data_IF_385441497822
#
_entry.id   IF_385441497822
#
_cell.length_a   1.000
_cell.length_b   1.000
_cell.length_c   1.000
_cell.angle_alpha   90.00
_cell.angle_beta   90.00
_cell.angle_gamma   90.00
#
_symmetry.space_group_name_H-M   'P 1'
#
loop_
_entity.id
_entity.type
_entity.pdbx_description
1 polymer ?
#
# COMPACT_ATOMS: atom_id res chain seq x y z
N UNK A 1 -13.04 -11.55 -1.42
CA UNK A 1 -13.71 -10.31 -1.24
C UNK A 1 -13.00 -9.27 -1.51
N UNK A 2 -13.87 -8.29 -1.50
CA UNK A 2 -13.46 -6.44 -1.74
C UNK A 2 -12.40 -6.46 -0.85
N UNK A 3 -11.52 -4.97 -0.80
CA UNK A 3 -10.76 -4.17 0.36
C UNK A 3 -11.68 -3.39 0.86
N UNK A 4 -12.71 -2.99 0.67
CA UNK A 4 -13.90 -2.71 1.52
C UNK A 4 -14.47 -3.28 2.32
N UNK A 5 -14.67 -4.29 2.03
CA UNK A 5 -15.41 -5.83 3.13
C UNK A 5 -14.35 -5.99 4.08
N UNK A 6 -13.28 -5.21 4.07
CA UNK A 6 -12.24 -5.23 5.32
C UNK A 6 -11.96 -4.02 6.25
N UNK A 7 -13.07 -2.98 5.90
CA UNK A 7 -12.90 -1.76 6.78
C UNK A 7 -12.70 -1.90 7.87
N UNK A 8 -13.61 -2.68 8.85
CA UNK A 8 -13.23 -2.91 10.59
C UNK A 8 -12.03 -3.05 10.50
N UNK A 9 -11.34 -4.02 9.75
CA UNK A 9 -10.10 -4.40 10.27
C UNK A 9 -8.94 -3.29 9.51
N UNK A 10 -9.39 -2.63 8.93
CA UNK A 10 -8.41 -1.59 8.37
C UNK A 10 -8.47 -0.72 9.54
N UNK A 11 -9.67 -0.29 10.11
CA UNK A 11 -9.92 1.13 11.53
C UNK A 11 -9.37 0.30 12.37
N UNK A 12 -9.16 -0.80 12.76
CA UNK A 12 -8.30 -1.45 13.85
C UNK A 12 -6.72 -1.20 13.65
N UNK A 13 -6.37 -1.42 12.76
CA UNK A 13 -4.67 -1.49 11.98
C UNK A 13 -4.41 -0.12 12.44
N UNK A 14 -5.54 0.96 11.63
CA UNK A 14 -5.22 2.59 11.56
C UNK A 14 -4.97 2.75 13.27
N UNK A 15 -5.92 2.28 13.80
CA UNK A 15 -5.83 2.73 15.29
C UNK A 15 -4.45 2.72 15.87
N UNK A 16 -4.31 1.31 15.98
CA UNK A 16 -3.59 0.57 16.44
C UNK A 16 -1.70 1.45 15.67
N UNK A 17 -2.11 1.51 14.34
CA UNK A 17 -0.83 2.51 13.43
C UNK A 17 -0.59 3.67 14.46
N UNK A 18 -1.65 4.49 15.04
CA UNK A 18 -1.24 5.63 15.18
C UNK A 18 -1.12 6.07 17.05
N UNK A 19 -1.69 4.89 17.37
CA UNK A 19 -1.62 4.89 19.29
C UNK A 19 -0.11 4.60 19.28
N UNK A 20 0.99 4.18 18.77
CA UNK A 20 2.16 4.30 18.67
C UNK A 20 2.97 5.26 17.95
N UNK A 21 4.12 5.98 18.96
CA UNK A 21 4.72 7.07 18.15
C UNK A 21 6.32 6.56 17.76
N UNK A 22 6.30 6.34 16.44
CA UNK A 22 7.00 5.89 15.54
C UNK A 22 7.66 6.94 14.93
N UNK A 23 9.60 6.86 15.33
CA UNK A 23 10.34 8.30 14.77
C UNK A 23 10.45 7.89 13.64
N UNK A 24 10.25 6.86 12.84
CA UNK A 24 10.38 6.35 11.96
C UNK A 24 9.71 6.60 10.54
N UNK A 25 9.91 7.39 9.62
CA UNK A 25 8.98 7.98 8.32
C UNK A 25 8.09 6.83 7.85
N UNK A 26 8.52 5.56 7.76
CA UNK A 26 7.57 4.63 7.06
C UNK A 26 6.58 4.58 7.80
N UNK A 27 6.37 4.50 9.36
CA UNK A 27 5.49 4.00 10.10
C UNK A 27 4.46 5.42 10.08
N UNK A 28 5.03 6.71 9.95
CA UNK A 28 4.09 8.03 9.85
C UNK A 28 2.86 7.74 8.60
N UNK A 29 4.34 7.44 6.73
CA UNK A 29 3.61 7.63 5.32
C UNK A 29 2.68 6.17 5.89
N UNK A 30 2.68 5.05 6.76
CA UNK A 30 1.90 4.13 6.20
C UNK A 30 1.00 4.49 6.91
N UNK A 31 0.76 5.04 8.25
CA UNK A 31 -0.43 5.62 8.79
C UNK A 31 -1.24 6.83 8.10
N UNK A 32 -0.38 7.18 7.68
CA UNK A 32 -1.14 8.34 6.81
C UNK A 32 -1.77 8.05 5.17
N UNK A 33 -1.40 6.61 4.42
CA UNK A 33 -1.46 5.87 3.60
C UNK A 33 -3.03 4.73 3.99
N UNK A 34 -2.62 4.62 5.16
CA UNK A 34 -3.83 3.61 5.54
C UNK A 34 -5.16 4.02 5.62
N UNK A 35 -5.04 5.01 6.46
CA UNK A 35 -5.84 6.65 6.77
C UNK A 35 -6.86 6.91 4.97
N UNK A 36 -5.98 7.09 4.41
CA UNK A 36 -6.53 7.26 2.77
C UNK A 36 -7.08 6.55 2.07
N UNK A 37 -6.41 4.75 2.81
CA UNK A 37 -6.56 3.88 1.73
C UNK A 37 -8.29 3.15 2.51
N UNK A 38 -8.24 3.66 3.99
CA UNK A 38 -10.01 3.51 5.00
C UNK A 38 -10.85 4.14 4.04
N UNK A 39 -10.93 5.71 4.09
CA UNK A 39 -11.70 6.53 3.58
C UNK A 39 -12.24 6.49 2.29
N UNK A 40 -11.28 5.89 1.09
CA UNK A 40 -11.41 5.43 -0.03
C UNK A 40 -11.54 4.42 -0.64
N UNK A 41 -11.64 3.30 0.01
CA UNK A 41 -11.38 1.44 -0.30
C UNK A 41 -12.19 1.19 -1.30
N UNK A 42 -13.07 1.53 -1.73
CA UNK A 42 -14.14 1.22 -2.57
C UNK A 42 -13.86 1.53 -3.80
N UNK A 43 -12.67 2.84 -3.86
CA UNK A 43 -12.09 3.09 -5.17
C UNK A 43 -11.14 2.02 -5.44
N UNK A 44 -10.58 1.48 -4.36
CA UNK A 44 -9.62 0.49 -4.96
C UNK A 44 -9.81 -0.74 -4.83
N UNK A 45 -10.71 -0.79 -4.52
CA UNK A 45 -11.61 -2.87 -5.57
C UNK A 45 -12.03 -3.12 -7.06
N UNK A 46 -11.73 -1.26 -7.60
CA UNK A 46 -12.04 -1.64 -9.07
C UNK A 46 -10.63 -2.05 -9.57
N UNK A 47 -9.59 -1.83 -8.71
CA UNK A 47 -8.10 -1.55 -9.29
C UNK A 47 -7.00 -2.81 -8.38
N UNK A 48 -7.65 -3.46 -6.78
CA UNK A 48 -6.66 -4.21 -6.59
C UNK A 48 -7.59 -5.47 -6.50
N UNK A 49 -7.22 -6.48 -7.79
CA UNK A 49 -7.29 -8.08 -7.49
C UNK A 49 -7.22 -8.85 -6.43
N UNK A 50 -8.12 -9.77 -5.83
CA UNK A 50 -7.91 -10.68 -5.17
C UNK A 50 -6.86 -11.72 -5.10
N UNK A 51 -6.17 -12.03 -6.60
CA UNK A 51 -5.28 -12.76 -7.02
C UNK A 51 -3.81 -12.12 -7.06
N UNK A 52 -4.05 -10.61 -6.55
CA UNK A 52 -2.84 -9.73 -6.44
C UNK A 52 -1.81 -10.22 -4.88
N UNK A 53 -1.16 -10.77 -4.71
CA UNK A 53 -0.33 -11.01 -4.24
C UNK A 53 0.05 -10.41 -2.82
N UNK A 54 0.34 -9.00 -3.07
CA UNK A 54 0.25 -8.04 -1.92
C UNK A 54 -1.39 -8.07 -0.91
N UNK A 55 -2.39 -8.17 -1.92
CA UNK A 55 -3.85 -7.90 -1.16
C UNK A 55 -3.34 -9.11 -0.57
N UNK A 56 -3.14 -10.77 -0.93
CA UNK A 56 -3.20 -11.56 0.03
C UNK A 56 -2.80 -11.14 1.30
N UNK A 57 -1.45 -10.87 0.93
CA UNK A 57 -0.79 -10.33 2.49
C UNK A 57 -1.07 -9.29 3.59
N UNK A 58 -1.57 -8.55 2.77
CA UNK A 58 -2.20 -7.61 3.72
C UNK A 58 -2.81 -8.00 4.17
N UNK A 59 -4.14 -8.53 3.74
CA UNK A 59 -5.59 -9.26 4.18
C UNK A 59 -4.73 -10.40 5.96
N UNK A 60 -3.75 -11.31 4.92
CA UNK A 60 -3.64 -11.65 5.85
C UNK A 60 -3.16 -10.89 7.78
N UNK A 61 -2.25 -10.41 6.91
CA UNK A 61 -1.78 -10.04 8.39
C UNK A 61 -3.10 -8.84 9.10
N UNK A 62 -4.22 -8.48 8.47
CA UNK A 62 -5.22 -7.74 9.11
C UNK A 62 -6.18 -8.96 9.70
N UNK A 63 -5.99 -9.75 9.77
CA UNK A 63 -6.41 -10.61 10.27
C UNK A 63 -5.90 -11.67 11.68
N UNK A 64 -4.20 -10.99 11.72
CA UNK A 64 -3.27 -11.94 12.59
C UNK A 64 -3.45 -10.33 13.34
N UNK A 65 -2.72 -10.36 15.05
CA UNK A 65 -1.89 -9.33 15.54
C UNK A 65 -0.35 -8.88 14.95
N UNK A 66 -0.43 -7.87 14.91
CA UNK A 66 0.51 -7.49 13.57
C UNK A 66 1.06 -6.52 14.80
N UNK A 67 2.30 -6.74 14.36
CA UNK A 67 3.27 -5.57 15.55
C UNK A 67 4.43 -4.75 14.39
N UNK A 68 4.16 -3.33 14.50
CA UNK A 68 3.80 -2.54 13.69
C UNK A 68 5.95 -2.36 13.83
N UNK A 69 6.19 -2.70 14.60
CA UNK A 69 8.08 -2.95 14.58
C UNK A 69 8.45 -3.62 13.03
N UNK A 70 7.86 -5.13 13.44
CA UNK A 70 8.10 -5.97 12.11
C UNK A 70 7.30 -5.93 10.86
N UNK A 71 6.18 -5.34 10.72
CA UNK A 71 5.20 -5.87 9.72
C UNK A 71 4.79 -4.18 9.28
N UNK A 72 5.67 -3.17 10.23
CA UNK A 72 5.38 -1.94 9.37
C UNK A 72 5.30 -1.68 7.35
N UNK A 73 6.77 -2.30 7.30
CA UNK A 73 7.50 -2.38 6.06
C UNK A 73 6.70 -3.25 5.20
N UNK A 74 6.42 -4.25 5.28
CA UNK A 74 5.69 -5.17 4.29
C UNK A 74 4.28 -4.80 4.28
N UNK A 75 3.69 -4.15 5.10
CA UNK A 75 2.24 -3.03 4.80
C UNK A 75 2.31 -1.92 4.06
N UNK A 76 3.63 -1.39 4.58
CA UNK A 76 3.47 0.03 3.63
C UNK A 76 3.83 -0.47 2.03
N UNK A 77 4.89 -1.18 1.67
CA UNK A 77 5.12 -2.29 0.37
C UNK A 77 3.52 -2.78 0.09
N UNK A 78 2.30 -3.38 0.73
CA UNK A 78 0.93 -3.17 0.05
C UNK A 78 0.39 -1.95 -0.34
N UNK A 79 0.57 -1.35 0.55
CA UNK A 79 -0.05 -0.37 0.22
C UNK A 79 0.50 0.81 -1.04
N UNK A 80 1.96 0.76 -1.15
CA UNK A 80 2.72 1.30 -2.23
C UNK A 80 2.11 0.88 -3.52
N UNK A 81 1.93 -0.73 -3.74
CA UNK A 81 1.36 -1.56 -4.88
C UNK A 81 0.29 -1.21 -4.90
N UNK A 82 -0.53 -0.68 -3.72
CA UNK A 82 -2.25 -0.39 -4.06
C UNK A 82 -2.57 0.65 -5.11
N UNK A 83 -1.58 1.68 -4.16
CA UNK A 83 -1.31 3.08 -4.70
C UNK A 83 -1.00 3.57 -6.68
N UNK A 84 -0.28 2.48 -6.51
CA UNK A 84 0.77 2.37 -7.97
C UNK A 84 -0.57 1.83 -8.87
N UNK A 85 -1.39 0.89 -8.17
CA UNK A 85 -2.10 0.16 -9.42
C UNK A 85 -3.47 1.35 -9.45
N UNK A 86 -4.00 1.98 -8.60
CA UNK A 86 -4.97 3.01 -9.09
C UNK A 86 -4.75 3.89 -9.55
N UNK A 87 -2.89 4.32 -9.83
CA UNK A 87 -2.46 5.42 -10.16
C UNK A 87 -2.53 4.88 -11.95
N UNK A 88 -1.98 4.05 -12.19
CA UNK A 88 -2.31 2.75 -13.34
C UNK A 88 -3.35 3.25 -13.95
N UNK A 89 -4.16 2.83 -13.37
CA UNK A 89 -5.87 2.43 -14.42
C UNK A 89 -6.30 3.34 -14.01
N UNK A 90 -6.65 4.54 -13.45
CA UNK A 90 -6.76 5.64 -13.57
C UNK A 90 -6.01 6.98 -14.03
N UNK A 91 -5.62 6.37 -15.07
CA UNK A 91 -4.57 7.28 -16.16
C UNK A 91 -5.02 9.04 -16.63
N UNK A 92 -4.46 10.06 -15.30
CA UNK A 92 -4.82 11.52 -15.54
C UNK A 92 -5.60 12.01 -14.21
N UNK A 93 -5.97 11.02 -13.52
CA UNK A 93 -6.08 11.80 -12.02
C UNK A 93 -5.08 12.17 -11.80
N UNK A 94 -5.07 13.60 -10.94
CA UNK A 94 -4.20 13.45 -9.59
C UNK A 94 -4.08 12.88 -8.44
N UNK A 95 -2.80 12.26 -8.00
CA UNK A 95 -2.50 11.50 -7.23
C UNK A 95 -3.05 12.26 -5.64
N UNK A 96 -3.89 11.99 -4.53
CA UNK A 96 -3.21 12.90 -3.38
C UNK A 96 -2.23 13.00 -2.50
N UNK A 97 -1.99 13.82 -1.82
CA UNK A 97 -1.32 13.63 -0.81
C UNK A 97 -0.45 12.37 -0.31
N UNK A 98 -1.23 12.26 0.62
CA UNK A 98 -0.78 10.84 1.08
C UNK A 98 -0.31 9.73 -0.27
N UNK A 99 -0.86 9.78 -1.48
CA UNK A 99 0.01 8.47 -2.41
C UNK A 99 0.71 9.08 -2.66
N UNK A 100 0.72 10.66 -3.24
CA UNK A 100 1.93 11.17 -3.75
C UNK A 100 3.10 10.82 -2.77
N UNK A 101 2.86 11.24 -1.09
CA UNK A 101 4.25 10.87 -0.20
C UNK A 101 4.57 9.50 -0.06
N UNK A 102 3.80 8.14 -0.09
CA UNK A 102 3.72 7.31 -0.41
C UNK A 102 4.86 6.92 -1.55
N UNK A 103 4.56 7.34 -2.46
CA UNK A 103 4.73 7.08 -3.58
C UNK A 103 6.64 7.45 -3.91
N UNK A 104 6.05 8.53 -3.58
CA UNK A 104 7.76 9.34 -3.69
C UNK A 104 8.63 8.75 -2.55
N UNK A 105 8.22 8.31 -1.57
CA UNK A 105 9.42 7.80 -0.47
C UNK A 105 9.23 6.56 -1.08
N UNK A 106 8.93 5.55 -1.71
CA UNK A 106 8.86 4.35 -2.14
C UNK A 106 10.05 4.46 -3.06
N UNK A 107 10.06 5.74 -4.23
CA UNK A 107 10.96 5.32 -5.22
C UNK A 107 12.19 6.47 -4.62
N UNK A 108 12.05 6.95 -3.72
CA UNK A 108 13.47 7.77 -3.43
C UNK A 108 14.45 7.65 -2.02
N UNK A 109 13.99 6.48 -1.10
CA UNK A 109 14.52 5.99 -0.05
C UNK A 109 15.70 5.34 -0.18
N UNK A 110 16.32 4.64 -1.33
CA UNK A 110 17.29 4.36 -1.92
C UNK A 110 17.08 2.52 -1.52
N UNK A 111 15.96 1.87 -0.52
CA UNK A 111 15.79 0.70 -0.41
C UNK A 111 14.80 -0.34 -1.47
N UNK A 112 14.31 0.43 -2.20
CA UNK A 112 13.25 -0.39 -3.58
C UNK A 112 13.42 0.21 -4.73
N UNK A 113 15.30 -0.60 -5.59
CA UNK A 113 15.33 0.29 -6.65
C UNK A 113 14.93 -0.77 -8.21
N UNK A 114 14.86 0.02 -8.93
CA UNK A 114 14.13 -1.38 -10.21
C UNK A 114 14.87 -2.38 -10.11
N UNK A 115 16.39 -2.61 -9.79
CA UNK A 115 17.35 -3.71 -9.68
C UNK A 115 17.35 -4.50 -8.60
N UNK A 116 16.23 -4.37 -7.60
CA UNK A 116 16.40 -4.95 -6.20
C UNK A 116 15.82 -6.45 -7.31
N UNK A 117 15.89 -7.70 -6.52
CA UNK A 117 14.97 -8.77 -6.63
C UNK A 117 14.02 -8.58 -5.72
N UNK A 118 13.54 -8.10 -5.01
CA UNK A 118 12.91 -8.41 -4.17
C UNK A 118 10.82 -8.19 -4.96
N UNK A 119 10.23 -8.55 -4.62
CA UNK A 119 8.99 -9.16 -5.01
C UNK A 119 8.46 -7.56 -5.52
N UNK A 120 8.32 -6.53 -4.42
CA UNK A 120 7.14 -5.29 -4.54
C UNK A 120 8.08 -4.91 -5.43
N UNK A 121 10.00 -4.47 -5.51
CA UNK A 121 10.51 -3.40 -6.68
C UNK A 121 10.14 -4.07 -7.77
N UNK A 122 10.15 -5.75 -8.36
CA UNK A 122 9.74 -5.88 -9.86
C UNK A 122 8.10 -5.42 -10.29
N UNK A 123 7.25 -5.76 -9.03
CA UNK A 123 5.64 -5.20 -9.21
C UNK A 123 5.87 -3.71 -9.29
N UNK A 124 6.44 -2.90 -8.71
CA UNK A 124 6.29 -1.46 -8.64
C UNK A 124 6.64 -0.99 -9.86
N UNK A 125 7.83 -1.58 -10.41
CA UNK A 125 8.34 -0.65 -11.48
C UNK A 125 8.57 -1.71 -13.29
N UNK A 126 8.21 -2.80 -12.85
CA UNK A 126 8.20 -3.55 -13.80
C UNK A 126 6.87 -4.19 -14.55
N UNK A 127 6.00 -5.26 -13.49
CA UNK A 127 4.81 -5.70 -14.06
C UNK A 127 3.69 -4.75 -14.02
N UNK A 128 3.34 -3.75 -12.54
CA UNK A 128 2.06 -3.04 -12.82
C UNK A 128 1.99 -1.92 -14.29
N UNK A 129 3.68 -1.22 -14.59
CA UNK A 129 3.68 -0.24 -15.96
C UNK A 129 3.22 -1.49 -16.95
N UNK A 130 3.78 -2.61 -17.02
CA UNK A 130 3.74 -3.49 -18.33
C UNK A 130 2.48 -4.23 -18.74
N UNK A 131 1.06 -4.05 -17.78
CA UNK A 131 0.08 -4.38 -17.65
C UNK A 131 -0.66 -3.98 -18.36
N UNK A 132 -0.20 -1.95 -18.65
CA UNK A 132 -1.23 -1.36 -19.43
C UNK A 132 -0.52 -0.43 -20.24
N UNK A 133 0.40 -1.19 -20.99
CA UNK A 133 1.32 -0.59 -22.29
C UNK A 133 0.15 -1.26 -23.52
N UNK A 134 -0.88 -1.92 -23.29
CA UNK A 134 -1.73 -2.35 -24.62
C UNK A 134 -3.10 -1.34 -24.99
#
# INVERSE_FOLDING_TARGET
MPLSSHHKAMERLYTASTSQASPLPTHRLFSQGLKYLLEHSSSFDLCVGEDNPFYQEFILRLQNDISMDEDCLGLFECLTIFFRLRQIVEKGRALSEAESRVLHYFETCGEWEPQDSTVVSHWYWWRIPSQFLH
#
